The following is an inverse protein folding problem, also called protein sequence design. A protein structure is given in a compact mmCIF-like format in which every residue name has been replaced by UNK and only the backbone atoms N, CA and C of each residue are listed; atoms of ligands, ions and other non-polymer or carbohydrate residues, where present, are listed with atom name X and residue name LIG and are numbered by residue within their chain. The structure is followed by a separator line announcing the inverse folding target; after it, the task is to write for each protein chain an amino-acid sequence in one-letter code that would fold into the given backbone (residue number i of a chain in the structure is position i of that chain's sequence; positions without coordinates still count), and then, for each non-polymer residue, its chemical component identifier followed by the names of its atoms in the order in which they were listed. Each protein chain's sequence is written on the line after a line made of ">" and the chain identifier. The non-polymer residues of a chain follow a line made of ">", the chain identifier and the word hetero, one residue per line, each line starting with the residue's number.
data_IF_136051355710
#
_entry.id   IF_136051355710
#
_cell.length_a   1.000
_cell.length_b   1.000
_cell.length_c   1.000
_cell.angle_alpha   90.00
_cell.angle_beta   90.00
_cell.angle_gamma   90.00
#
_symmetry.space_group_name_H-M   'P 1'
#
loop_
_entity.id
_entity.type
_entity.pdbx_description
1 polymer ?
#
# COMPACT_ATOMS: atom_id res chain seq x y z
N UNK A 1 -11.57 -14.66 33.90
CA UNK A 1 -12.01 -13.76 32.95
C UNK A 1 -10.50 -13.65 32.47
N UNK A 2 -10.77 -14.33 30.70
CA UNK A 2 -9.37 -14.25 30.38
C UNK A 2 -9.15 -12.86 29.16
N UNK A 3 -8.83 -11.76 29.25
CA UNK A 3 -8.35 -11.05 27.89
C UNK A 3 -8.21 -11.46 27.12
N UNK A 4 -9.14 -11.32 25.91
CA UNK A 4 -8.35 -12.06 24.81
C UNK A 4 -7.02 -11.55 24.26
N UNK A 5 -6.54 -12.53 23.72
CA UNK A 5 -5.03 -12.66 23.22
C UNK A 5 -5.10 -11.56 22.26
N UNK A 6 -4.30 -10.76 21.98
CA UNK A 6 -3.86 -10.31 20.74
C UNK A 6 -3.48 -11.38 19.40
N UNK A 7 -4.12 -11.64 18.78
CA UNK A 7 -3.87 -12.67 17.75
C UNK A 7 -2.29 -12.81 17.56
N UNK A 8 -1.38 -13.77 17.37
CA UNK A 8 -0.20 -13.93 17.14
C UNK A 8 -0.01 -13.87 15.49
N UNK A 9 0.05 -13.16 15.38
CA UNK A 9 0.38 -12.75 13.34
C UNK A 9 1.23 -14.24 12.80
N UNK A 10 0.72 -14.69 12.32
CA UNK A 10 1.37 -15.92 10.95
C UNK A 10 2.27 -15.32 10.28
N UNK A 11 3.09 -15.60 9.59
CA UNK A 11 4.19 -15.81 8.85
C UNK A 11 3.46 -15.40 7.12
N UNK A 12 2.35 -15.70 7.14
CA UNK A 12 1.50 -15.43 5.97
C UNK A 12 1.18 -13.62 6.15
N UNK A 13 0.90 -13.31 7.36
CA UNK A 13 -0.05 -12.43 7.94
C UNK A 13 0.95 -11.15 7.87
N UNK A 14 2.57 -11.38 8.34
CA UNK A 14 3.37 -10.60 8.12
C UNK A 14 4.42 -10.41 6.73
N UNK A 15 4.20 -11.68 5.54
CA UNK A 15 4.44 -11.00 4.54
C UNK A 15 3.64 -10.71 3.62
N UNK A 16 2.40 -10.83 3.34
CA UNK A 16 1.11 -10.21 2.43
C UNK A 16 1.67 -8.73 2.57
N UNK A 17 1.54 -7.65 3.73
CA UNK A 17 1.50 -6.21 3.22
C UNK A 17 3.34 -6.27 2.63
N UNK A 18 4.46 -6.88 3.19
CA UNK A 18 4.97 -6.54 2.10
C UNK A 18 5.28 -7.09 0.52
N UNK A 19 4.63 -8.26 0.12
CA UNK A 19 4.17 -8.64 -0.99
C UNK A 19 3.27 -7.68 -1.70
N UNK A 20 2.62 -6.96 -1.08
CA UNK A 20 1.27 -6.05 -1.54
C UNK A 20 2.02 -4.57 -1.85
N UNK A 21 2.65 -4.65 -1.35
CA UNK A 21 4.00 -3.16 -1.37
C UNK A 21 4.25 -3.22 -2.63
N UNK A 22 5.33 -4.44 -2.34
CA UNK A 22 6.10 -4.46 -3.57
C UNK A 22 5.67 -4.54 -5.12
N UNK A 23 4.20 -5.32 -5.15
CA UNK A 23 3.69 -5.50 -5.95
C UNK A 23 2.78 -4.42 -6.49
N UNK A 24 2.81 -3.44 -5.56
CA UNK A 24 1.86 -1.96 -5.84
C UNK A 24 3.35 -1.12 -6.71
N UNK A 25 4.68 -1.61 -6.47
CA UNK A 25 5.95 -0.96 -7.18
C UNK A 25 6.02 -1.52 -8.50
N UNK A 26 5.48 -2.97 -8.56
CA UNK A 26 5.95 -3.35 -10.12
C UNK A 26 4.51 -3.36 -10.97
N UNK A 27 3.00 -3.28 -10.49
CA UNK A 27 2.13 -3.08 -11.21
C UNK A 27 2.24 -1.50 -11.67
N UNK A 28 2.53 -0.27 -10.83
CA UNK A 28 2.65 0.40 -11.04
C UNK A 28 3.59 1.33 -12.07
N UNK A 29 4.89 0.41 -12.54
CA UNK A 29 5.69 0.28 -13.53
C UNK A 29 5.06 -0.33 -14.70
N UNK A 30 4.31 -1.61 -15.28
CA UNK A 30 4.15 -1.68 -15.36
C UNK A 30 2.68 -2.29 -16.35
N UNK A 31 1.61 -1.59 -15.33
CA UNK A 31 0.87 -1.84 -15.54
C UNK A 31 -0.46 -3.37 -15.56
N UNK A 32 -1.63 -3.33 -15.11
CA UNK A 32 -2.01 -5.34 -14.28
C UNK A 32 -1.43 -6.26 -15.49
N UNK A 33 -1.63 -5.62 -16.95
CA UNK A 33 -1.13 -6.80 -17.87
C UNK A 33 0.29 -7.08 -18.43
N UNK A 34 0.64 -5.74 -17.88
CA UNK A 34 2.41 -5.91 -18.23
C UNK A 34 2.96 -6.34 -16.99
N UNK A 35 2.66 -6.61 -15.84
CA UNK A 35 3.17 -7.02 -14.41
C UNK A 35 3.28 -8.93 -14.36
N UNK A 36 3.98 -9.36 -14.14
CA UNK A 36 3.69 -11.14 -14.24
C UNK A 36 4.06 -10.89 -12.90
N UNK A 37 3.17 -12.06 -11.59
CA UNK A 37 4.11 -12.44 -10.77
C UNK A 37 5.45 -12.78 -10.19
N UNK A 38 5.61 -13.41 -11.23
CA UNK A 38 7.39 -13.41 -11.65
C UNK A 38 8.15 -12.49 -11.14
N UNK A 39 7.56 -11.35 -11.53
CA UNK A 39 8.09 -9.69 -11.34
C UNK A 39 7.90 -9.35 -9.98
N UNK A 40 6.87 -9.22 -9.02
CA UNK A 40 6.06 -9.00 -7.81
C UNK A 40 7.35 -9.71 -6.97
N UNK A 41 7.47 -11.31 -7.27
CA UNK A 41 7.91 -12.32 -6.22
C UNK A 41 9.79 -11.58 -6.37
N UNK A 42 10.01 -11.08 -7.32
CA UNK A 42 11.79 -10.38 -7.77
C UNK A 42 11.93 -9.44 -6.81
N UNK A 43 10.98 -8.65 -6.93
CA UNK A 43 10.66 -7.64 -6.27
C UNK A 43 10.56 -7.70 -4.39
N UNK A 44 9.83 -8.87 -4.31
CA UNK A 44 10.05 -8.95 -3.11
C UNK A 44 10.78 -9.61 -1.77
N UNK A 45 11.48 -10.30 -3.32
CA UNK A 45 12.84 -11.68 -2.94
C UNK A 45 11.95 -12.71 -2.24
N UNK A 46 10.99 -13.55 -2.78
CA UNK A 46 10.27 -14.40 -2.71
C UNK A 46 10.24 -14.97 -3.77
N UNK A 47 9.88 -16.38 -3.77
CA UNK A 47 10.00 -17.38 -4.99
C UNK A 47 8.31 -17.04 -5.49
N UNK A 48 7.85 -17.09 -6.84
CA UNK A 48 6.82 -17.23 -7.40
C UNK A 48 5.48 -18.20 -6.85
N UNK A 49 5.88 -19.05 -6.59
CA UNK A 49 5.23 -20.03 -5.85
C UNK A 49 4.92 -19.36 -4.81
N UNK A 50 5.54 -18.98 -3.86
CA UNK A 50 5.01 -18.89 -2.20
C UNK A 50 4.36 -17.15 -2.35
N UNK A 51 3.93 -16.18 -3.81
CA UNK A 51 3.74 -15.35 -4.18
C UNK A 51 1.92 -16.03 -3.96
N UNK A 52 1.76 -16.84 -4.92
CA UNK A 52 0.28 -17.52 -5.08
C UNK A 52 0.00 -18.55 -3.90
N UNK A 53 0.86 -18.67 -2.86
CA UNK A 53 0.45 -18.94 -1.65
C UNK A 53 -0.33 -18.17 -1.14
N UNK A 54 0.32 -17.04 -0.92
CA UNK A 54 -0.25 -16.08 -0.48
C UNK A 54 -1.44 -14.84 -0.68
N UNK A 55 -1.47 -14.61 -2.15
CA UNK A 55 -2.53 -14.41 -3.12
C UNK A 55 -2.76 -15.55 -3.91
N UNK A 56 -3.93 -16.11 -4.29
CA UNK A 56 -3.77 -17.25 -4.77
C UNK A 56 -4.36 -16.72 -6.44
N UNK A 57 -4.44 -15.67 -6.66
CA UNK A 57 -4.73 -15.14 -8.13
C UNK A 57 -4.17 -13.71 -8.14
N UNK A 58 -3.37 -13.16 -9.47
CA UNK A 58 -3.23 -12.03 -9.96
C UNK A 58 -3.75 -11.04 -9.26
N UNK A 59 -5.66 -11.14 -9.87
CA UNK A 59 -6.22 -10.16 -9.35
C UNK A 59 -5.92 -9.76 -8.18
N UNK A 60 -6.01 -10.55 -6.90
CA UNK A 60 -5.89 -10.81 -5.54
C UNK A 60 -4.66 -10.01 -5.23
N UNK A 61 -3.62 -10.52 -5.92
CA UNK A 61 -2.67 -9.48 -5.39
C UNK A 61 -2.80 -7.97 -5.83
N UNK A 62 -3.31 -7.38 -6.88
CA UNK A 62 -3.35 -6.27 -7.69
C UNK A 62 -4.46 -5.32 -7.20
N UNK A 63 -5.59 -6.38 -6.10
CA UNK A 63 -6.75 -5.28 -5.11
C UNK A 63 -5.78 -5.54 -3.68
N UNK A 64 -5.03 -6.11 -2.91
CA UNK A 64 -4.15 -5.76 -2.43
C UNK A 64 -2.64 -4.72 -2.59
N UNK A 65 -2.02 -4.25 -3.82
CA UNK A 65 -1.60 -3.53 -4.44
C UNK A 65 -2.12 -1.84 -4.30
N UNK A 66 -3.51 -1.64 -4.32
CA UNK A 66 -4.42 -0.96 -4.66
C UNK A 66 -4.99 -0.30 -2.91
N UNK A 67 -4.98 -1.43 -2.16
CA UNK A 67 -5.48 -1.22 -1.01
C UNK A 67 -3.94 -0.44 0.10
N UNK A 68 -2.90 -0.97 -0.42
CA UNK A 68 -1.88 0.03 0.06
C UNK A 68 -1.55 1.04 -0.69
N UNK A 69 -1.90 1.33 -1.83
CA UNK A 69 -1.95 2.79 -2.17
C UNK A 69 -3.39 3.66 -1.99
N UNK A 70 -4.15 3.28 -1.52
CA UNK A 70 -5.24 4.05 -1.24
C UNK A 70 -4.97 4.31 0.48
N UNK A 71 -4.24 3.23 1.18
CA UNK A 71 -3.81 3.93 2.67
C UNK A 71 -2.76 4.65 2.56
N UNK A 72 -1.99 4.82 1.84
CA UNK A 72 -0.66 6.00 1.64
C UNK A 72 -1.48 7.33 0.96
N UNK A 73 -2.29 7.28 0.21
CA UNK A 73 -3.26 8.32 0.22
C UNK A 73 -3.87 8.44 1.34
N UNK A 74 -4.66 7.99 2.00
CA UNK A 74 -5.34 8.60 3.11
C UNK A 74 -4.39 8.64 4.29
N UNK A 75 -3.24 8.06 4.34
CA UNK A 75 -2.37 8.77 5.30
C UNK A 75 -1.57 10.02 4.91
N UNK A 76 -1.57 9.80 3.63
CA UNK A 76 -1.29 12.02 3.26
C UNK A 76 -1.82 12.64 3.68
N UNK A 77 -2.99 12.51 3.33
CA UNK A 77 -4.05 13.57 3.47
C UNK A 77 -4.95 13.78 4.96
N UNK A 78 -4.50 12.71 6.13
CA UNK A 78 -4.76 13.14 7.32
C UNK A 78 -3.22 13.62 7.97
N UNK A 79 -1.99 13.37 7.08
CA UNK A 79 -1.17 14.12 8.28
C UNK A 79 -0.75 15.23 7.28
N UNK A 80 -1.68 16.05 6.20
CA UNK A 80 -2.05 17.53 5.82
C UNK A 80 -3.10 18.19 6.46
N UNK A 81 -3.80 17.11 7.05
CA UNK A 81 -4.54 17.81 7.59
C UNK A 81 -3.97 18.12 9.47
N UNK A 82 -3.31 17.43 9.82
CA UNK A 82 -2.60 17.72 11.35
C UNK A 82 -1.66 18.82 10.85
N UNK A 83 -0.90 18.94 9.78
CA UNK A 83 0.14 19.48 9.84
C UNK A 83 -0.38 20.82 9.32
N UNK A 84 -1.84 21.06 9.10
CA UNK A 84 -1.95 22.50 9.12
C UNK A 84 -2.27 24.07 10.17
N UNK A 85 -1.71 24.96 9.82
CA UNK A 85 -1.42 26.30 10.58
C UNK A 85 -3.40 26.89 10.80
N UNK A 86 -3.50 26.19 11.50
CA UNK A 86 -4.57 26.81 12.13
C UNK A 86 -5.94 25.78 11.90
N UNK A 87 -7.33 26.13 12.23
CA UNK A 87 -8.31 25.18 12.49
C UNK A 87 -9.62 25.80 11.94
N UNK A 88 -9.29 26.34 10.51
CA UNK A 88 -10.05 26.93 9.47
C UNK A 88 -9.95 26.17 8.42
N UNK A 89 -11.55 25.85 8.00
CA UNK A 89 -11.80 24.87 6.80
C UNK A 89 -10.28 24.49 5.91
N UNK A 90 -10.82 25.99 5.43
CA UNK A 90 -9.72 26.05 4.38
C UNK A 90 -8.44 25.88 4.33
N UNK A 91 -7.55 26.38 5.98
CA UNK A 91 -6.23 25.63 6.02
C UNK A 91 -5.91 24.52 6.09
N UNK A 92 -6.88 23.68 6.57
CA UNK A 92 -7.06 22.24 6.49
C UNK A 92 -7.23 21.80 5.24
N UNK A 93 -7.94 22.14 4.16
CA UNK A 93 -8.18 21.94 2.58
C UNK A 93 -7.12 22.19 2.07
N UNK A 94 -6.45 23.31 2.14
CA UNK A 94 -4.75 23.46 1.80
C UNK A 94 -4.06 22.30 2.02
N UNK A 95 -3.51 22.53 3.21
CA UNK A 95 -2.54 21.44 4.03
C UNK A 95 -2.96 20.04 3.44
N UNK A 96 -4.13 19.37 3.17
CA UNK A 96 -4.46 18.29 2.36
C UNK A 96 -3.96 18.16 0.96
N UNK A 97 -4.59 19.41 0.62
CA UNK A 97 -4.34 19.96 -0.87
C UNK A 97 -2.74 19.77 -0.86
N UNK A 98 -1.99 20.17 -0.32
CA UNK A 98 -0.43 20.46 -0.68
C UNK A 98 -0.05 18.49 -0.37
N UNK A 99 -0.48 17.88 0.89
CA UNK A 99 0.21 16.77 0.68
C UNK A 99 -0.45 15.59 -0.19
N UNK A 100 -1.46 15.67 -0.47
CA UNK A 100 -2.06 14.98 -1.87
C UNK A 100 -0.85 15.36 -3.17
N UNK A 101 -0.41 16.70 -3.39
CA UNK A 101 0.02 17.35 -4.47
C UNK A 101 1.59 16.51 -4.40
N UNK A 102 2.49 16.45 -3.07
CA UNK A 102 3.24 16.11 -3.04
C UNK A 102 3.65 14.53 -3.07
N UNK A 103 2.45 13.59 -2.61
CA UNK A 103 2.16 12.19 -2.42
C UNK A 103 2.36 11.85 -4.35
N UNK A 104 1.52 12.32 -4.98
CA UNK A 104 1.55 12.04 -6.14
C UNK A 104 2.80 12.65 -7.15
N UNK A 105 3.63 13.44 -6.99
CA UNK A 105 4.54 13.48 -7.08
C UNK A 105 5.67 12.51 -7.52
N UNK A 106 5.48 11.82 -6.05
CA UNK A 106 6.92 10.41 -5.29
C UNK A 106 6.46 9.42 -6.41
N UNK A 107 7.29 9.09 -7.41
CA UNK A 107 7.26 8.09 -8.33
C UNK A 107 7.26 6.73 -7.69
N UNK A 108 7.45 6.67 -5.98
CA UNK A 108 7.46 5.39 -5.50
C UNK A 108 5.90 4.87 -5.85
N UNK A 109 5.00 5.88 -5.35
CA UNK A 109 3.52 5.75 -5.68
C UNK A 109 3.26 5.00 -6.90
N UNK A 110 3.66 5.61 -7.63
CA UNK A 110 2.72 5.29 -9.50
C UNK A 110 4.36 4.45 -10.20
#
# INVERSE_FOLDING_TARGET
>A
LMTPRSPVLSTADIRRPIVATAALRAFARGGFHGTTVADVARDAEISPAYVFKLFPRKELLFVAALEVCFEKIVAALAAGADAAEGDSPEAVLDAMGDAYADLIRDRTLL
#
